data_IF_340575098218
#
_entry.id   IF_340575098218
#
_cell.length_a   1.000
_cell.length_b   1.000
_cell.length_c   1.000
_cell.angle_alpha   90.00
_cell.angle_beta   90.00
_cell.angle_gamma   90.00
#
_symmetry.space_group_name_H-M   'P 1'
#
loop_
_entity.id
_entity.type
_entity.pdbx_description
1 polymer ?
#
# COMPACT_ATOMS: atom_id res chain seq x y z
N UNK A 1 1.40 13.46 27.37
CA UNK A 1 1.85 13.52 25.90
C UNK A 1 2.92 12.37 25.43
N UNK A 2 2.74 11.42 25.87
CA UNK A 2 3.60 10.44 24.75
C UNK A 2 2.21 9.63 24.16
N UNK A 3 1.55 9.57 25.11
CA UNK A 3 0.36 8.88 24.05
C UNK A 3 -0.22 9.65 22.28
N UNK A 4 -0.21 11.44 22.20
CA UNK A 4 -0.85 12.13 21.74
C UNK A 4 0.45 12.30 20.58
N UNK A 5 1.92 12.60 20.86
CA UNK A 5 2.93 11.90 19.99
C UNK A 5 2.80 10.48 19.20
N UNK A 6 2.50 9.44 20.53
CA UNK A 6 2.07 7.84 19.45
C UNK A 6 1.39 8.05 18.34
N UNK A 7 -0.27 8.74 18.52
CA UNK A 7 -1.04 8.50 17.86
C UNK A 7 -0.54 9.43 16.77
N UNK A 8 0.01 10.68 16.54
CA UNK A 8 0.80 11.13 15.38
C UNK A 8 1.29 11.08 14.68
N UNK A 9 2.53 10.30 15.46
CA UNK A 9 3.46 9.07 14.72
C UNK A 9 2.86 8.00 13.87
N UNK A 10 1.93 7.51 14.62
CA UNK A 10 1.10 6.41 13.74
C UNK A 10 0.58 7.08 12.25
N UNK A 11 -0.22 8.41 12.49
CA UNK A 11 -1.13 8.76 10.94
C UNK A 11 0.16 9.49 10.35
N UNK A 12 1.16 9.62 10.82
CA UNK A 12 2.49 10.22 10.02
C UNK A 12 2.97 8.63 9.05
N UNK A 13 2.89 7.85 9.74
CA UNK A 13 3.32 6.52 9.09
C UNK A 13 2.63 5.74 8.14
N UNK A 14 1.34 6.22 8.43
CA UNK A 14 0.38 5.90 7.59
C UNK A 14 0.27 6.55 6.07
N UNK A 15 0.11 7.93 6.23
CA UNK A 15 0.59 8.84 5.56
C UNK A 15 1.40 8.71 4.67
N UNK A 16 2.78 7.69 5.33
CA UNK A 16 4.00 7.43 4.68
C UNK A 16 3.66 6.23 3.31
N UNK A 17 2.99 5.28 3.54
CA UNK A 17 2.81 3.91 3.08
C UNK A 17 1.60 3.79 2.55
N UNK A 18 0.81 5.26 2.43
CA UNK A 18 0.38 5.78 1.43
C UNK A 18 0.73 6.62 -0.20
N UNK A 19 1.84 7.19 0.14
CA UNK A 19 2.47 8.10 -0.78
C UNK A 19 3.41 6.62 -1.70
N UNK A 20 4.44 6.25 -0.68
CA UNK A 20 4.94 4.86 -1.13
C UNK A 20 3.89 3.82 -2.30
N UNK A 21 2.90 3.58 -1.35
CA UNK A 21 1.98 2.79 -2.39
C UNK A 21 1.24 3.89 -3.90
N UNK A 22 1.21 4.95 -3.79
CA UNK A 22 1.48 5.52 -5.38
C UNK A 22 2.58 5.62 -6.02
N UNK A 23 3.39 5.60 -5.51
CA UNK A 23 5.12 5.45 -6.19
C UNK A 23 4.95 4.50 -6.66
N UNK A 24 4.80 2.95 -6.40
CA UNK A 24 4.87 2.06 -6.62
C UNK A 24 3.90 1.86 -7.74
N UNK A 25 2.45 1.88 -7.24
CA UNK A 25 1.69 2.11 -8.64
C UNK A 25 2.22 2.75 -9.85
N UNK A 26 2.78 4.09 -9.85
CA UNK A 26 3.38 4.51 -10.86
C UNK A 26 4.55 3.84 -11.36
N UNK A 27 5.31 3.15 -10.60
CA UNK A 27 6.45 2.25 -11.19
C UNK A 27 5.94 1.03 -11.99
N UNK A 28 4.91 0.30 -11.42
CA UNK A 28 3.94 -0.64 -11.92
C UNK A 28 3.94 -0.38 -13.31
N UNK A 29 3.28 0.94 -13.62
CA UNK A 29 2.65 1.54 -15.00
C UNK A 29 3.48 1.80 -15.66
N UNK A 30 4.90 1.94 -15.03
CA UNK A 30 6.09 2.78 -16.11
C UNK A 30 6.74 1.36 -16.78
N UNK A 31 6.36 0.34 -15.92
CA UNK A 31 7.04 -1.34 -15.92
C UNK A 31 6.31 -2.11 -16.99
N UNK A 32 5.11 -1.73 -17.27
CA UNK A 32 3.68 -2.23 -17.76
C UNK A 32 4.30 -1.78 -19.22
N UNK A 33 4.71 -0.48 -19.20
CA UNK A 33 4.71 0.61 -20.81
C UNK A 33 6.00 -0.19 -21.40
N UNK A 34 7.32 -0.23 -20.72
CA UNK A 34 8.93 -0.87 -20.65
C UNK A 34 8.53 -2.44 -21.77
N UNK A 35 7.23 -3.34 -21.03
CA UNK A 35 7.56 -4.48 -21.17
C UNK A 35 5.90 -5.32 -22.91
N UNK A 36 5.45 -4.12 -22.97
CA UNK A 36 4.63 -3.93 -23.63
C UNK A 36 5.36 -3.35 -25.14
N UNK A 37 6.65 -2.62 -25.03
CA UNK A 37 7.09 -1.64 -26.14
C UNK A 37 7.96 -3.23 -26.45
N UNK A 38 8.90 -4.17 -25.48
CA UNK A 38 9.46 -5.14 -26.20
C UNK A 38 8.69 -6.06 -26.26
N UNK A 39 7.51 -6.45 -25.67
CA UNK A 39 6.34 -6.99 -26.68
C UNK A 39 6.65 -6.99 -27.73
N UNK A 40 6.34 -5.77 -28.23
CA UNK A 40 5.97 -5.33 -29.69
C UNK A 40 7.37 -5.58 -31.07
N UNK A 41 8.28 -5.83 -30.16
CA UNK A 41 9.41 -6.43 -30.81
C UNK A 41 9.68 -8.16 -30.80
N UNK A 42 8.70 -9.00 -30.17
CA UNK A 42 9.20 -10.24 -30.27
C UNK A 42 7.24 -11.05 -30.75
N UNK A 43 7.08 -10.34 -31.47
CA UNK A 43 5.31 -10.83 -32.07
C UNK A 43 5.34 -12.27 -32.63
N UNK A 44 6.50 -12.67 -33.22
CA UNK A 44 6.77 -13.74 -34.26
C UNK A 44 6.93 -15.31 -33.29
N UNK A 45 7.97 -15.41 -32.75
CA UNK A 45 7.79 -16.79 -31.82
C UNK A 45 7.13 -16.55 -29.97
N UNK A 46 7.22 -15.62 -29.43
CA UNK A 46 7.44 -15.22 -27.87
C UNK A 46 5.70 -15.13 -27.68
N UNK A 47 5.03 -15.01 -28.62
CA UNK A 47 3.46 -14.38 -28.06
C UNK A 47 2.77 -15.26 -26.50
N UNK A 48 2.78 -16.17 -26.32
CA UNK A 48 2.57 -17.15 -25.23
C UNK A 48 3.07 -16.97 -24.00
N UNK A 49 4.51 -16.89 -23.95
CA UNK A 49 5.45 -16.53 -22.91
C UNK A 49 4.95 -15.39 -22.45
N UNK A 50 4.88 -14.10 -23.14
CA UNK A 50 4.45 -12.45 -23.02
C UNK A 50 3.36 -12.87 -22.44
N UNK A 51 2.04 -12.89 -22.63
CA UNK A 51 0.87 -13.64 -22.01
C UNK A 51 1.35 -14.06 -20.54
N UNK A 52 1.32 -14.79 -20.36
CA UNK A 52 1.94 -15.36 -19.02
C UNK A 52 2.85 -14.96 -18.63
N UNK A 53 3.62 -14.16 -18.92
CA UNK A 53 4.29 -12.98 -17.96
C UNK A 53 3.36 -11.53 -17.66
N UNK A 54 2.48 -11.77 -18.58
CA UNK A 54 1.43 -10.06 -17.87
C UNK A 54 0.40 -10.70 -17.35
N UNK A 55 0.40 -11.95 -17.42
CA UNK A 55 -0.98 -12.36 -16.43
C UNK A 55 -0.04 -11.98 -14.94
N UNK A 56 1.03 -12.94 -14.93
CA UNK A 56 1.59 -13.37 -13.09
C UNK A 56 2.01 -11.80 -12.94
N UNK A 57 2.12 -10.97 -13.57
CA UNK A 57 2.62 -9.46 -13.72
C UNK A 57 1.74 -8.92 -12.83
N UNK A 58 0.33 -9.24 -13.60
CA UNK A 58 -0.72 -8.16 -13.20
C UNK A 58 -0.66 -8.87 -11.88
N UNK A 59 -0.89 -9.89 -11.60
CA UNK A 59 -1.33 -10.85 -10.09
C UNK A 59 -0.25 -10.19 -9.20
N UNK A 60 0.79 -10.11 -9.11
CA UNK A 60 1.94 -9.65 -8.48
C UNK A 60 1.79 -8.24 -8.03
N UNK A 61 1.08 -7.18 -9.03
CA UNK A 61 1.24 -6.00 -8.70
C UNK A 61 -0.11 -5.47 -8.30
N UNK A 62 -0.87 -6.62 -8.35
CA UNK A 62 -2.22 -6.54 -7.44
C UNK A 62 -1.93 -6.97 -5.93
N UNK A 63 -1.02 -7.78 -6.06
CA UNK A 63 -1.20 -8.47 -4.15
C UNK A 63 0.06 -7.70 -3.64
N UNK A 64 1.18 -6.83 -4.11
CA UNK A 64 2.03 -5.58 -3.48
C UNK A 64 0.92 -4.40 -3.03
N UNK A 65 -0.13 -3.94 -4.16
CA UNK A 65 -1.05 -3.51 -3.38
C UNK A 65 -2.45 -3.11 -2.41
N UNK A 66 -2.61 -4.57 -2.88
CA UNK A 66 -3.65 -4.96 -1.28
C UNK A 66 -3.21 -5.04 -0.41
N UNK A 67 -1.84 -5.31 -0.09
CA UNK A 67 -0.62 -5.67 0.94
C UNK A 67 -0.42 -4.10 1.46
N UNK A 68 0.22 -3.17 0.32
CA UNK A 68 0.53 -1.63 0.85
C UNK A 68 -0.85 -0.70 1.87
N UNK A 69 -2.14 -1.47 1.08
CA UNK A 69 -3.38 -0.73 1.54
C UNK A 69 -3.47 -0.97 3.28
N UNK A 70 -3.51 -2.73 3.18
CA UNK A 70 -3.57 -3.31 4.17
C UNK A 70 -2.82 -2.84 5.91
N UNK A 71 -1.57 -2.66 5.49
CA UNK A 71 -0.28 -1.85 6.46
C UNK A 71 -0.90 -0.94 6.58
N UNK A 72 -1.55 0.39 5.81
CA UNK A 72 -1.62 1.51 5.97
C UNK A 72 -3.01 1.57 6.44
N UNK A 73 -4.15 0.42 6.61
CA UNK A 73 -5.73 0.46 7.17
C UNK A 73 -5.16 0.00 8.57
N UNK A 74 -4.07 -1.34 8.93
CA UNK A 74 -3.96 -1.16 10.01
C UNK A 74 -3.69 -0.21 10.93
N UNK A 75 -2.50 0.41 10.33
CA UNK A 75 -2.06 1.22 11.14
C UNK A 75 -2.65 2.50 11.78
N UNK A 76 -3.50 2.96 10.79
CA UNK A 76 -4.85 3.33 10.77
C UNK A 76 -5.80 3.54 12.37
N UNK A 77 -6.38 1.84 11.78
CA UNK A 77 -7.12 1.23 13.02
C UNK A 77 -6.39 0.97 14.32
N UNK A 78 -5.04 0.85 14.77
CA UNK A 78 -4.19 0.93 15.86
C UNK A 78 -4.39 2.51 16.43
N UNK A 79 -3.78 3.26 15.56
CA UNK A 79 -4.20 5.00 15.80
C UNK A 79 -5.67 5.25 16.63
N UNK A 80 -6.58 4.65 15.87
CA UNK A 80 -7.84 4.84 16.35
C UNK A 80 -8.42 4.47 17.79
N UNK A 81 -7.53 2.99 17.45
CA UNK A 81 -7.69 2.32 19.04
C UNK A 81 -7.14 2.88 20.39
N UNK A 82 -6.23 3.73 20.05
CA UNK A 82 -5.41 4.17 21.67
C UNK A 82 -6.38 5.83 21.13
N UNK A 83 -6.61 6.44 20.37
CA UNK A 83 -7.58 7.69 20.28
C UNK A 83 -9.00 7.53 21.79
N UNK A 84 -9.87 6.11 21.19
CA UNK A 84 -10.72 5.34 22.20
C UNK A 84 -10.33 4.77 23.09
N UNK A 85 -9.09 4.45 23.95
CA UNK A 85 -8.90 4.04 25.11
C UNK A 85 -8.55 5.46 26.04
N UNK A 86 -7.74 6.51 24.81
CA UNK A 86 -7.57 7.30 25.70
C UNK A 86 -8.91 8.20 26.29
N UNK A 87 -9.97 8.46 25.50
CA UNK A 87 -11.04 8.86 25.86
C UNK A 87 -11.95 8.02 27.08
N UNK A 88 -11.98 6.94 27.02
CA UNK A 88 -12.41 5.71 28.27
C UNK A 88 -11.52 6.47 29.26
N UNK A 89 -10.52 6.39 29.55
CA UNK A 89 -9.11 6.59 30.92
C UNK A 89 -9.76 7.86 31.63
N UNK A 90 -9.71 9.39 30.44
CA UNK A 90 -9.99 10.78 30.68
C UNK A 90 -11.14 10.63 30.98
N UNK A 91 -12.23 9.74 31.20
CA UNK A 91 -14.00 9.76 31.21
C UNK A 91 -13.57 9.11 32.94
N UNK A 92 -13.05 7.84 32.40
CA UNK A 92 -13.02 7.46 34.28
C UNK A 92 -12.12 7.94 35.20
N UNK A 93 -11.41 9.11 35.10
CA UNK A 93 -10.73 9.53 36.07
C UNK A 93 -11.53 11.40 36.39
N UNK A 94 -12.30 11.14 35.04
CA UNK A 94 -13.48 12.56 35.56
C UNK A 94 -14.36 12.47 36.41
N UNK A 95 -15.42 11.08 36.14
CA UNK A 95 -16.27 10.48 36.62
C UNK A 95 -16.22 10.16 38.69
#
# INVERSE_FOLDING_TARGET
MSFQTDISTMNSAAAKVDRINGEVQGELTRLQGVVQDVAASWKDDAQNSFAGLMERWNDNARQLREALNSIADNIRANATGFDDAEAENVSAFRG
#
